data_IF_452741565559
#
_entry.id   IF_452741565559
#
_cell.length_a   1.000
_cell.length_b   1.000
_cell.length_c   1.000
_cell.angle_alpha   90.00
_cell.angle_beta   90.00
_cell.angle_gamma   90.00
#
_symmetry.space_group_name_H-M   'P 1'
#
loop_
_entity.id
_entity.type
_entity.pdbx_description
1 polymer ?
#
# COMPACT_ATOMS: atom_id res chain seq x y z
N UNK A 1 0.15 -28.83 -27.71
CA UNK A 1 0.52 -27.90 -28.10
C UNK A 1 -1.34 -27.84 -27.50
N UNK A 2 -1.34 -26.99 -26.16
CA UNK A 2 -2.82 -26.66 -25.72
C UNK A 2 -2.45 -25.34 -25.11
N UNK A 3 -3.26 -24.28 -25.92
CA UNK A 3 -3.12 -22.56 -25.01
C UNK A 3 -3.82 -23.26 -24.02
N UNK A 4 -3.30 -23.10 -22.57
CA UNK A 4 -3.98 -23.01 -21.45
C UNK A 4 -5.51 -22.30 -21.67
N UNK A 5 -6.83 -22.75 -21.06
CA UNK A 5 -8.20 -22.49 -21.17
C UNK A 5 -8.38 -21.12 -19.76
N UNK A 6 -8.14 -20.24 -20.60
CA UNK A 6 -8.80 -19.21 -19.28
C UNK A 6 -9.89 -18.49 -19.62
N UNK A 7 -10.81 -18.48 -18.96
CA UNK A 7 -12.08 -17.93 -18.58
C UNK A 7 -11.90 -16.49 -18.79
N UNK A 8 -12.10 -15.79 -19.76
CA UNK A 8 -11.86 -14.51 -19.93
C UNK A 8 -13.00 -13.52 -18.79
N UNK A 9 -12.01 -13.49 -18.30
CA UNK A 9 -12.49 -12.26 -17.17
C UNK A 9 -12.13 -10.96 -17.70
N UNK A 10 -13.37 -10.23 -18.01
CA UNK A 10 -13.50 -9.29 -18.91
C UNK A 10 -12.18 -7.71 -17.95
N UNK A 11 -11.48 -7.59 -18.96
CA UNK A 11 -10.80 -6.65 -18.64
C UNK A 11 -8.71 -6.72 -18.26
N UNK A 12 -8.66 -8.51 -18.54
CA UNK A 12 -7.28 -8.99 -18.46
C UNK A 12 -6.78 -9.24 -19.05
N UNK A 13 -5.74 -8.46 -20.01
CA UNK A 13 -4.61 -9.00 -20.58
C UNK A 13 -3.46 -9.93 -20.32
N UNK A 14 -3.51 -11.25 -21.20
CA UNK A 14 -2.96 -12.52 -20.98
C UNK A 14 -1.51 -12.40 -22.28
N UNK A 15 -0.22 -12.46 -21.63
CA UNK A 15 0.90 -12.96 -22.82
C UNK A 15 1.90 -13.56 -22.33
N UNK A 16 2.35 -14.25 -23.20
CA UNK A 16 3.67 -15.57 -22.64
C UNK A 16 5.22 -14.79 -23.37
N UNK A 17 5.58 -14.33 -22.43
CA UNK A 17 7.44 -14.03 -22.59
C UNK A 17 8.61 -15.13 -22.49
N UNK A 18 8.92 -15.76 -22.86
CA UNK A 18 10.20 -16.04 -22.95
C UNK A 18 11.70 -15.40 -22.31
N UNK A 19 11.56 -13.75 -22.63
CA UNK A 19 12.44 -13.14 -21.58
C UNK A 19 11.85 -12.69 -20.27
N UNK A 20 12.61 -12.91 -19.51
CA UNK A 20 12.24 -12.07 -17.85
C UNK A 20 12.18 -10.59 -18.02
N UNK A 21 10.49 -10.55 -17.67
CA UNK A 21 10.85 -8.87 -18.01
C UNK A 21 9.93 -7.94 -16.78
N UNK A 22 10.97 -8.78 -15.53
CA UNK A 22 10.54 -8.79 -14.42
C UNK A 22 12.00 -7.52 -13.13
N UNK A 23 11.16 -6.71 -12.86
CA UNK A 23 12.19 -5.69 -12.09
C UNK A 23 12.15 -6.54 -10.35
N UNK A 24 11.27 -7.22 -10.05
CA UNK A 24 11.37 -7.72 -8.95
C UNK A 24 10.82 -9.47 -8.88
N UNK A 25 11.22 -10.20 -8.57
CA UNK A 25 10.74 -11.37 -8.53
C UNK A 25 11.05 -12.06 -7.22
N UNK A 26 9.95 -12.80 -6.76
CA UNK A 26 9.57 -13.39 -5.46
C UNK A 26 9.30 -14.78 -5.73
N UNK A 27 10.37 -15.62 -4.96
CA UNK A 27 10.21 -16.95 -4.87
C UNK A 27 9.60 -17.54 -3.61
N UNK A 28 8.04 -18.42 -3.79
CA UNK A 28 7.95 -18.80 -2.91
C UNK A 28 7.68 -20.06 -2.80
N UNK A 29 8.55 -20.80 -1.73
CA UNK A 29 8.77 -21.93 -1.82
C UNK A 29 7.64 -22.27 -0.39
N UNK A 30 7.41 -24.05 -0.60
CA UNK A 30 6.52 -24.84 0.43
C UNK A 30 5.07 -23.74 0.46
N UNK A 31 4.60 -23.65 -0.89
CA UNK A 31 3.58 -22.90 -1.04
C UNK A 31 2.44 -23.56 -0.70
N UNK A 32 2.03 -24.66 -0.20
CA UNK A 32 1.27 -25.82 0.08
C UNK A 32 1.45 -25.34 1.33
N UNK A 33 2.18 -24.51 2.10
CA UNK A 33 2.18 -24.55 3.91
C UNK A 33 1.45 -23.30 4.17
N UNK A 34 2.28 -21.91 2.94
CA UNK A 34 1.28 -20.52 2.61
C UNK A 34 0.13 -21.06 2.68
N UNK A 35 -0.94 -21.77 2.14
CA UNK A 35 -2.07 -22.20 1.94
C UNK A 35 -2.89 -22.44 2.69
N UNK A 36 -2.08 -23.61 3.89
CA UNK A 36 -2.62 -24.11 4.34
C UNK A 36 -2.69 -23.81 5.73
N UNK A 37 -2.14 -22.99 6.01
CA UNK A 37 -1.73 -22.23 7.47
C UNK A 37 -2.72 -21.03 7.60
N UNK A 38 -3.96 -21.01 6.56
CA UNK A 38 -4.59 -20.03 6.80
C UNK A 38 -3.78 -18.28 7.24
N UNK A 39 -2.87 -18.56 6.91
CA UNK A 39 -2.32 -17.12 6.63
C UNK A 39 -2.98 -16.45 5.37
N UNK A 40 -3.57 -14.98 5.91
CA UNK A 40 -4.40 -14.32 5.10
C UNK A 40 -3.59 -13.82 3.94
N UNK A 41 -2.74 -13.49 3.96
CA UNK A 41 -1.52 -12.53 2.58
C UNK A 41 -0.17 -13.10 3.18
N UNK A 42 0.81 -12.87 2.30
CA UNK A 42 2.04 -12.84 1.95
C UNK A 42 2.48 -11.57 1.45
N UNK A 43 3.26 -10.77 2.24
CA UNK A 43 3.83 -9.63 1.94
C UNK A 43 5.25 -9.71 1.71
N UNK A 44 5.75 -9.30 -0.02
CA UNK A 44 7.18 -9.57 -0.28
C UNK A 44 8.32 -8.63 0.90
N UNK A 45 9.51 -8.72 0.70
CA UNK A 45 10.67 -7.42 0.88
C UNK A 45 10.21 -6.40 -0.37
N UNK A 46 10.53 -5.18 0.07
CA UNK A 46 10.52 -4.06 -0.33
C UNK A 46 11.50 -3.72 -1.38
N UNK A 47 11.40 -3.25 -2.81
CA UNK A 47 11.78 -3.10 -3.50
C UNK A 47 11.63 -1.45 -4.30
N UNK A 48 12.64 -1.16 -5.36
CA UNK A 48 12.31 0.10 -5.61
C UNK A 48 12.13 0.03 -7.35
N UNK A 49 11.28 0.84 -7.71
CA UNK A 49 11.31 0.71 -9.31
C UNK A 49 10.38 2.14 -9.64
N UNK A 50 11.12 3.14 -10.62
CA UNK A 50 10.37 4.25 -11.20
C UNK A 50 10.99 5.52 -10.26
N UNK A 51 12.02 5.32 -9.00
CA UNK A 51 11.98 6.05 -7.83
C UNK A 51 11.17 5.85 -6.48
N UNK A 52 10.24 5.34 -6.95
CA UNK A 52 9.41 5.23 -5.66
C UNK A 52 9.45 3.32 -4.48
N UNK A 53 9.41 3.23 -3.56
CA UNK A 53 9.36 1.93 -2.92
C UNK A 53 7.57 0.83 -2.78
N UNK A 54 7.95 -0.35 -3.49
CA UNK A 54 6.87 -1.16 -3.99
C UNK A 54 6.63 -2.40 -2.74
N UNK A 55 6.07 -3.22 -2.62
CA UNK A 55 6.03 -4.82 -2.35
C UNK A 55 4.84 -5.48 -2.83
N UNK A 56 5.18 -6.82 -3.00
CA UNK A 56 4.29 -7.86 -3.82
C UNK A 56 2.70 -8.17 -2.31
N UNK A 57 1.78 -8.36 -2.86
CA UNK A 57 0.99 -8.49 -1.69
C UNK A 57 0.16 -10.25 -2.01
N UNK A 58 0.13 -11.20 -2.01
CA UNK A 58 -0.06 -12.04 -2.25
C UNK A 58 -0.91 -12.53 -1.27
N UNK A 59 -2.61 -13.33 -2.03
CA UNK A 59 -3.25 -13.93 -1.16
C UNK A 59 -3.61 -14.89 -1.97
N UNK A 60 -2.68 -16.35 -1.41
CA UNK A 60 -2.85 -17.42 -1.76
C UNK A 60 -3.95 -18.55 -1.71
N UNK A 61 -5.28 -18.34 -1.05
CA UNK A 61 -6.38 -18.78 -1.47
C UNK A 61 -7.32 -17.85 -1.77
N UNK A 62 -7.44 -16.77 -2.52
CA UNK A 62 -8.26 -15.73 -2.42
C UNK A 62 -7.61 -14.46 -1.30
N UNK A 63 -8.24 -13.41 -1.52
CA UNK A 63 -8.44 -11.91 -1.15
C UNK A 63 -10.03 -12.05 -0.31
N UNK A 64 -10.40 -12.82 0.55
CA UNK A 64 -11.30 -12.61 1.60
C UNK A 64 -12.31 -11.32 1.51
N UNK A 65 -12.00 -10.19 2.05
CA UNK A 65 -12.14 -8.96 1.78
C UNK A 65 -12.96 -8.51 0.64
N UNK A 66 -12.62 -9.65 -0.69
CA UNK A 66 -13.03 -9.22 -2.22
C UNK A 66 -14.16 -10.53 -2.23
N UNK A 67 -14.12 -11.36 -1.02
CA UNK A 67 -15.18 -12.39 -1.44
C UNK A 67 -14.26 -13.47 -2.47
N UNK A 68 -13.37 -13.22 -2.91
CA UNK A 68 -12.79 -14.46 -3.53
C UNK A 68 -11.76 -15.74 -2.52
N UNK A 69 -11.49 -16.78 -3.12
CA UNK A 69 -11.74 -18.34 -2.62
C UNK A 69 -11.46 -19.09 -3.49
N UNK A 70 -11.33 -18.70 -5.09
CA UNK A 70 -10.72 -20.38 -5.91
C UNK A 70 -9.90 -19.87 -6.79
N UNK A 71 -8.98 -18.64 -6.89
CA UNK A 71 -8.24 -17.60 -7.28
C UNK A 71 -7.23 -17.35 -6.16
N UNK A 72 -5.62 -17.37 -6.90
CA UNK A 72 -4.87 -16.44 -6.38
C UNK A 72 -5.73 -14.76 -6.40
N UNK A 73 -5.04 -14.03 -5.25
CA UNK A 73 -4.90 -12.44 -5.50
C UNK A 73 -3.40 -12.99 -5.83
N UNK A 74 -3.41 -11.17 -6.31
CA UNK A 74 -1.81 -10.57 -6.44
C UNK A 74 -2.19 -8.91 -6.43
N UNK A 75 -1.48 -8.35 -5.66
CA UNK A 75 -1.60 -7.05 -5.43
C UNK A 75 0.50 -6.39 -5.56
N UNK A 76 0.47 -5.50 -6.31
CA UNK A 76 1.40 -4.55 -5.90
C UNK A 76 1.02 -3.41 -4.77
N UNK A 77 1.78 -2.58 -4.16
CA UNK A 77 1.41 -1.68 -2.80
C UNK A 77 2.68 -0.82 -2.61
N UNK A 78 2.41 0.27 -2.63
CA UNK A 78 3.75 1.33 -2.50
C UNK A 78 3.43 1.53 -1.17
N UNK A 79 4.78 1.63 -0.67
CA UNK A 79 4.86 1.89 0.64
C UNK A 79 6.23 2.94 1.13
N UNK A 80 5.89 3.59 2.01
CA UNK A 80 6.68 4.57 2.73
C UNK A 80 6.30 5.95 2.16
N UNK A 81 5.07 5.77 2.27
CA UNK A 81 4.70 7.10 1.05
C UNK A 81 4.37 8.31 2.34
N UNK A 82 4.58 8.02 3.72
CA UNK A 82 4.70 9.36 4.09
C UNK A 82 5.59 11.00 4.41
N UNK A 83 6.68 10.06 3.04
CA UNK A 83 7.58 11.35 2.70
C UNK A 83 7.47 12.05 1.72
N UNK A 84 6.16 11.71 1.08
CA UNK A 84 5.47 12.46 0.09
C UNK A 84 4.49 13.72 0.44
N UNK A 85 5.50 14.58 -0.82
CA UNK A 85 4.43 15.93 -0.05
C UNK A 85 2.60 15.37 -0.22
N UNK A 86 2.59 17.08 0.24
CA UNK A 86 0.50 16.55 0.14
C UNK A 86 0.47 16.88 -1.19
N UNK A 87 -0.95 15.83 -1.52
CA UNK A 87 -1.43 15.87 -3.05
C UNK A 87 -0.37 15.33 -4.03
N UNK A 88 0.80 14.02 -3.44
CA UNK A 88 1.31 13.14 -4.31
C UNK A 88 0.44 12.56 -5.45
N UNK A 89 0.45 12.52 -7.05
CA UNK A 89 -0.30 11.51 -7.69
C UNK A 89 1.25 10.60 -8.23
N UNK A 90 1.45 9.62 -8.71
CA UNK A 90 1.80 8.67 -9.60
C UNK A 90 1.46 7.44 -10.08
N UNK A 91 1.31 7.62 -11.35
CA UNK A 91 1.05 7.08 -12.64
C UNK A 91 2.12 6.26 -13.14
N UNK A 92 1.62 4.77 -12.69
CA UNK A 92 2.64 3.72 -13.80
C UNK A 92 1.62 2.38 -14.21
N UNK A 93 2.40 2.52 -15.45
CA UNK A 93 2.21 0.83 -16.37
C UNK A 93 2.97 -0.08 -15.16
N UNK A 94 1.98 -1.20 -14.75
CA UNK A 94 2.30 -2.59 -13.72
C UNK A 94 2.13 -3.70 -14.43
N UNK A 95 2.87 -4.27 -14.44
CA UNK A 95 2.36 -5.61 -15.28
C UNK A 95 3.04 -6.77 -14.07
N UNK A 96 2.69 -8.12 -13.98
CA UNK A 96 2.67 -8.58 -12.85
C UNK A 96 2.87 -10.22 -13.86
N UNK A 97 3.87 -11.12 -13.36
CA UNK A 97 4.65 -12.30 -13.85
C UNK A 97 3.92 -13.84 -13.26
N UNK A 98 4.11 -14.73 -13.82
CA UNK A 98 3.90 -16.29 -13.46
C UNK A 98 5.00 -16.64 -13.99
N UNK A 99 5.87 -17.60 -13.26
CA UNK A 99 6.81 -18.46 -14.13
C UNK A 99 6.10 -19.40 -14.47
N UNK A 100 6.14 -20.23 -15.89
CA UNK A 100 6.31 -21.57 -16.02
C UNK A 100 7.12 -22.03 -16.26
N UNK A 101 7.61 -22.76 -14.80
CA UNK A 101 9.14 -23.46 -14.74
C UNK A 101 9.64 -24.76 -15.43
N UNK A 102 8.93 -24.73 -16.23
CA UNK A 102 8.94 -26.29 -17.01
C UNK A 102 9.43 -25.61 -18.55
N UNK A 103 8.63 -24.94 -19.23
CA UNK A 103 9.39 -24.17 -19.82
C UNK A 103 10.11 -22.61 -20.23
N UNK A 104 10.55 -22.65 -19.16
CA UNK A 104 11.52 -21.60 -18.87
C UNK A 104 10.94 -20.34 -19.48
N UNK A 105 9.29 -19.78 -19.08
CA UNK A 105 8.86 -18.54 -19.51
C UNK A 105 8.27 -18.30 -18.14
N UNK A 106 7.59 -17.08 -18.44
CA UNK A 106 6.76 -15.88 -18.08
C UNK A 106 4.83 -15.69 -18.48
N UNK A 107 4.10 -16.11 -18.04
CA UNK A 107 2.51 -15.54 -17.95
C UNK A 107 2.71 -14.36 -17.50
N UNK A 108 2.61 -13.20 -18.23
CA UNK A 108 2.71 -11.74 -18.27
C UNK A 108 0.79 -11.56 -18.14
N UNK A 109 0.37 -10.70 -17.17
CA UNK A 109 -0.60 -10.65 -16.52
C UNK A 109 -0.77 -9.09 -16.57
N UNK A 110 -1.41 -8.13 -17.33
CA UNK A 110 -1.98 -7.08 -17.18
C UNK A 110 -3.45 -6.11 -17.09
N UNK A 111 -3.85 -5.06 -16.77
CA UNK A 111 -4.97 -4.91 -16.98
C UNK A 111 -5.37 -4.08 -18.67
N UNK A 112 -6.17 -4.70 -19.37
CA UNK A 112 -6.62 -4.33 -21.07
C UNK A 112 -6.97 -3.52 -21.03
N UNK A 113 -7.56 -2.90 -20.03
CA UNK A 113 -8.79 -1.82 -20.25
C UNK A 113 -7.77 -0.56 -20.21
N UNK A 114 -6.91 -0.76 -18.53
CA UNK A 114 -6.53 0.56 -18.05
C UNK A 114 -4.83 0.09 -18.23
N UNK A 115 -4.18 1.20 -19.18
CA UNK A 115 -3.17 1.33 -19.51
C UNK A 115 -2.17 1.89 -17.92
N UNK A 116 -2.58 2.50 -17.29
CA UNK A 116 -2.08 2.94 -16.44
C UNK A 116 -2.79 3.06 -14.94
N UNK A 117 -1.87 2.62 -13.76
CA UNK A 117 -2.64 2.75 -12.73
C UNK A 117 -2.36 4.17 -11.81
N UNK A 118 -3.26 4.64 -11.50
CA UNK A 118 -2.97 5.91 -10.69
C UNK A 118 -2.92 5.54 -9.45
N UNK A 119 -1.84 6.10 -8.25
CA UNK A 119 -1.50 6.07 -6.88
C UNK A 119 -1.66 7.30 -6.59
N UNK A 120 -2.29 7.46 -4.93
CA UNK A 120 -2.39 8.40 -4.50
C UNK A 120 -2.57 8.17 -2.73
N UNK A 121 -2.38 9.59 -2.03
CA UNK A 121 -2.81 8.77 -0.76
C UNK A 121 -4.04 8.20 -0.52
N UNK A 122 -4.80 7.93 -0.91
CA UNK A 122 -6.27 7.33 -0.58
C UNK A 122 -6.13 5.65 -1.50
N UNK A 123 -4.86 5.66 -2.08
CA UNK A 123 -4.87 4.05 -3.31
C UNK A 123 -3.70 4.34 -3.78
N UNK A 124 -3.33 3.39 -2.77
CA UNK A 124 -1.56 3.01 -2.64
C UNK A 124 -1.18 1.40 -3.20
N UNK A 125 -2.74 0.89 -3.93
CA UNK A 125 -2.33 -0.63 -3.90
C UNK A 125 -3.26 -1.03 -5.67
N UNK A 126 -3.14 -1.61 -6.69
CA UNK A 126 -3.11 -2.19 -7.57
C UNK A 126 -3.47 -3.65 -7.94
N UNK A 127 -3.82 -4.23 -8.74
CA UNK A 127 -3.66 -5.50 -8.87
C UNK A 127 -4.93 -6.30 -9.22
N UNK A 128 -4.88 -7.42 -9.07
CA UNK A 128 -5.87 -8.42 -9.55
C UNK A 128 -6.47 -9.51 -8.53
N UNK A 129 -8.27 -9.27 -8.37
CA UNK A 129 -8.82 -9.62 -7.32
C UNK A 129 -8.40 -11.30 -7.49
N UNK A 130 -9.06 -11.63 -9.04
CA UNK A 130 -8.62 -13.15 -9.83
C UNK A 130 -7.54 -13.31 -10.28
N UNK A 131 -6.40 -13.27 -9.99
CA UNK A 131 -5.07 -13.20 -10.70
C UNK A 131 -5.02 -14.43 -11.48
N UNK A 132 -4.84 -16.05 -11.08
CA UNK A 132 -4.96 -16.91 -11.44
C UNK A 132 -6.11 -17.88 -10.62
N UNK A 133 -7.19 -18.74 -11.62
CA UNK A 133 -7.09 -19.83 -10.61
C UNK A 133 -6.63 -21.05 -9.88
N UNK A 134 -6.96 -21.13 -9.09
CA UNK A 134 -6.26 -22.49 -7.79
C UNK A 134 -5.73 -23.55 -8.93
N UNK A 135 -6.86 -24.00 -9.38
CA UNK A 135 -7.01 -25.39 -10.51
C UNK A 135 -5.61 -24.83 -11.70
N UNK A 136 -5.58 -23.99 -11.82
CA UNK A 136 -4.50 -23.68 -13.22
C UNK A 136 -3.51 -23.51 -12.43
N UNK A 137 -3.45 -23.10 -11.54
CA UNK A 137 -1.72 -22.78 -10.83
C UNK A 137 -1.09 -24.35 -10.32
N UNK A 138 -2.10 -25.22 -9.63
CA UNK A 138 -2.13 -26.36 -9.08
C UNK A 138 -1.65 -27.58 -10.14
N UNK A 139 -2.15 -27.49 -11.39
CA UNK A 139 -1.90 -28.18 -12.42
C UNK A 139 -0.72 -28.19 -12.76
N UNK A 140 -0.38 -29.52 -12.54
CA UNK A 140 1.57 -29.86 -12.55
C UNK A 140 1.75 -29.78 -14.70
N UNK A 141 0.56 -29.96 -15.33
CA UNK A 141 0.96 -29.51 -16.74
C UNK A 141 0.98 -28.33 -17.05
N UNK A 142 1.27 -27.49 -16.54
CA UNK A 142 1.20 -26.02 -16.46
C UNK A 142 2.75 -25.15 -15.87
N UNK A 143 3.39 -26.06 -15.07
CA UNK A 143 4.55 -26.20 -15.14
C UNK A 143 4.68 -24.37 -13.81
N UNK A 144 3.71 -23.88 -13.11
CA UNK A 144 3.51 -23.07 -12.63
C UNK A 144 4.10 -23.31 -10.85
N UNK A 145 3.43 -24.46 -10.38
CA UNK A 145 3.92 -25.27 -9.15
C UNK A 145 4.93 -26.27 -9.43
N UNK A 146 5.68 -25.89 -9.16
CA UNK A 146 6.93 -27.14 -9.58
C UNK A 146 7.67 -27.01 -8.10
N UNK A 147 7.55 -28.73 -7.59
CA UNK A 147 8.73 -29.00 -6.01
C UNK A 147 7.86 -27.92 -5.07
N UNK A 148 6.55 -28.02 -4.89
CA UNK A 148 6.26 -26.71 -4.11
C UNK A 148 6.51 -25.54 -4.19
N UNK A 149 7.21 -25.34 -5.18
CA UNK A 149 7.34 -23.77 -5.35
C UNK A 149 6.83 -23.01 -6.75
N UNK A 150 6.39 -21.71 -6.10
CA UNK A 150 6.26 -21.21 -7.19
C UNK A 150 6.57 -19.61 -7.14
N UNK A 151 7.00 -18.91 -8.48
CA UNK A 151 7.76 -17.71 -8.75
C UNK A 151 6.55 -16.40 -9.37
N UNK A 152 6.70 -15.87 -8.66
CA UNK A 152 5.76 -14.59 -9.05
C UNK A 152 6.68 -12.91 -8.97
N UNK A 153 6.14 -12.53 -10.09
CA UNK A 153 7.05 -10.78 -10.09
C UNK A 153 6.11 -9.81 -10.48
N UNK A 154 6.90 -8.74 -10.29
CA UNK A 154 6.14 -7.42 -11.13
C UNK A 154 7.47 -6.59 -11.64
N UNK A 155 6.79 -5.43 -12.68
CA UNK A 155 7.52 -4.55 -13.51
C UNK A 155 6.71 -3.38 -13.20
N UNK A 156 6.99 -2.60 -12.77
CA UNK A 156 7.01 -1.08 -12.50
C UNK A 156 7.29 0.19 -13.41
N UNK A 157 6.64 0.76 -14.52
CA UNK A 157 7.34 1.87 -14.95
C UNK A 157 6.41 3.06 -15.37
N UNK A 158 7.26 3.90 -14.16
CA UNK A 158 6.50 5.07 -13.62
C UNK A 158 6.14 5.80 -15.04
N UNK A 159 4.87 6.72 -15.40
CA UNK A 159 4.53 7.53 -16.84
C UNK A 159 4.77 8.93 -16.09
N UNK A 160 4.36 8.79 -15.25
CA UNK A 160 3.81 10.67 -14.78
C UNK A 160 3.99 10.63 -13.48
N UNK A 161 4.30 11.65 -12.94
CA UNK A 161 4.36 12.27 -11.42
C UNK A 161 3.89 13.80 -11.08
N UNK A 162 2.46 14.14 -9.98
CA UNK A 162 2.72 15.24 -9.89
C UNK A 162 2.90 15.92 -8.14
N UNK A 163 3.35 16.89 -7.74
CA UNK A 163 3.15 17.07 -6.60
C UNK A 163 2.30 18.40 -6.53
N UNK A 164 1.15 18.16 -6.10
CA UNK A 164 0.29 19.53 -5.82
C UNK A 164 0.72 20.18 -4.34
N UNK A 165 2.14 21.14 -4.79
CA UNK A 165 2.63 21.99 -4.00
C UNK A 165 2.79 22.18 -2.27
N UNK A 166 3.31 22.66 -1.18
CA UNK A 166 4.39 22.39 -0.37
C UNK A 166 3.14 22.65 0.94
N UNK A 167 2.94 20.94 1.24
CA UNK A 167 1.74 20.42 2.33
C UNK A 167 2.38 19.79 3.22
N UNK A 168 2.26 20.03 4.76
CA UNK A 168 3.18 19.20 5.71
C UNK A 168 1.85 18.41 5.80
N UNK A 169 2.63 16.66 6.59
CA UNK A 169 2.24 15.37 6.90
C UNK A 169 2.48 15.94 8.33
N UNK A 170 1.96 15.24 9.30
CA UNK A 170 1.53 15.32 10.72
C UNK A 170 1.39 13.83 11.30
N UNK A 171 2.16 13.14 12.06
CA UNK A 171 2.17 11.39 11.75
C UNK A 171 1.94 11.79 13.50
N UNK A 172 0.86 11.67 14.04
CA UNK A 172 0.63 11.57 15.59
C UNK A 172 1.50 10.11 16.25
N UNK A 173 2.26 9.96 17.03
CA UNK A 173 3.11 9.26 17.05
C UNK A 173 1.99 8.08 18.24
N UNK A 174 1.76 6.95 18.31
CA UNK A 174 0.58 5.95 18.83
C UNK A 174 1.77 5.80 20.10
N UNK A 175 1.37 5.88 21.18
CA UNK A 175 2.34 5.83 22.57
C UNK A 175 2.66 7.31 23.59
N UNK A 176 2.46 8.17 22.66
CA UNK A 176 2.77 9.50 23.18
C UNK A 176 2.42 9.28 24.86
N UNK A 177 3.93 9.94 25.39
CA UNK A 177 4.04 10.01 26.92
C UNK A 177 3.12 11.28 27.11
N UNK A 178 2.38 11.13 27.90
CA UNK A 178 1.31 12.32 28.04
C UNK A 178 2.13 13.07 29.33
N UNK A 179 3.02 14.28 28.47
CA UNK A 179 3.72 14.99 28.98
C UNK A 179 2.72 16.49 29.99
N UNK A 180 2.29 16.07 31.38
CA UNK A 180 1.01 17.32 31.66
C UNK A 180 1.71 18.64 31.61
N UNK A 181 2.06 18.98 30.88
CA UNK A 181 2.46 20.75 31.86
C UNK A 181 0.99 21.36 32.05
N UNK A 182 1.20 21.89 33.48
CA UNK A 182 0.83 22.96 34.33
C UNK A 182 1.23 24.10 34.26
N UNK A 183 0.20 24.49 33.33
CA UNK A 183 0.12 26.53 33.48
C UNK A 183 -0.13 26.94 34.68
N UNK A 184 0.34 27.90 35.42
CA UNK A 184 -0.03 28.33 36.83
C UNK A 184 -0.53 29.90 36.15
N UNK A 185 -1.42 30.57 36.06
CA UNK A 185 -2.18 31.90 35.97
C UNK A 185 -2.43 32.06 37.25
N UNK A 186 -1.20 33.11 38.10
CA UNK A 186 -1.84 33.97 38.82
C UNK A 186 -2.66 35.27 38.54
N UNK A 187 -3.21 35.59 39.87
CA UNK A 187 -4.39 37.20 39.63
C UNK A 187 -4.68 37.12 38.33
N UNK A 188 -5.87 36.40 37.95
CA UNK A 188 -7.10 35.97 36.71
C UNK A 188 -7.74 37.25 36.60
N UNK A 189 -7.94 37.69 37.91
CA UNK A 189 -9.30 39.25 37.99
C UNK A 189 -8.20 40.25 37.56
N UNK A 190 -6.98 40.53 36.84
CA UNK A 190 -6.14 41.78 36.80
C UNK A 190 -6.01 41.95 35.18
N UNK A 191 -6.55 40.56 34.37
CA UNK A 191 -5.91 40.16 32.90
C UNK A 191 -6.77 40.93 31.91
N UNK A 192 -6.32 42.24 31.84
CA UNK A 192 -6.47 43.25 30.51
C UNK A 192 -6.21 43.22 29.19
N UNK A 193 -5.91 42.00 28.94
CA UNK A 193 -6.04 41.41 27.70
C UNK A 193 -6.47 40.59 27.29
N UNK A 194 -7.00 40.42 26.02
CA UNK A 194 -8.18 39.25 25.62
C UNK A 194 -7.84 38.37 25.78
N UNK A 195 -6.18 38.25 25.01
CA UNK A 195 -5.37 36.69 25.50
C UNK A 195 -4.65 36.28 25.78
N UNK A 196 -4.28 35.05 27.00
CA UNK A 196 -2.63 35.49 27.56
C UNK A 196 -2.26 34.34 26.64
N UNK A 197 -0.70 33.81 26.51
CA UNK A 197 -0.57 33.03 25.79
C UNK A 197 0.35 32.62 26.76
N UNK A 198 0.69 31.34 27.12
CA UNK A 198 1.98 30.49 27.98
C UNK A 198 3.19 31.05 27.04
N UNK A 199 4.32 30.72 28.02
CA UNK A 199 5.72 30.70 27.54
C UNK A 199 5.45 28.99 26.56
N UNK A 200 6.45 29.10 25.68
CA UNK A 200 6.51 28.13 24.50
C UNK A 200 7.24 27.09 25.21
N UNK A 201 7.05 25.88 25.02
CA UNK A 201 7.47 24.93 25.33
C UNK A 201 7.39 24.09 24.25
N UNK A 202 8.79 22.93 24.36
CA UNK A 202 9.10 21.72 23.80
C UNK A 202 8.33 20.57 24.49
N UNK A 203 7.65 19.96 23.41
CA UNK A 203 7.03 18.37 23.71
C UNK A 203 7.48 17.65 22.08
N UNK A 204 8.56 17.17 22.77
CA UNK A 204 9.72 16.43 21.90
C UNK A 204 9.98 17.48 21.18
N UNK A 205 9.90 17.32 19.70
CA UNK A 205 10.91 18.04 18.55
C UNK A 205 9.83 18.99 18.29
N UNK A 206 8.82 19.75 18.84
CA UNK A 206 7.61 20.61 18.47
C UNK A 206 7.85 21.59 19.17
N UNK A 207 7.72 22.99 19.40
CA UNK A 207 7.36 24.40 20.25
C UNK A 207 5.73 24.49 19.95
N UNK A 208 5.23 24.11 21.18
CA UNK A 208 3.62 24.56 22.08
C UNK A 208 4.14 25.72 22.69
N UNK A 209 2.27 26.22 22.12
CA UNK A 209 1.67 27.62 23.76
C UNK A 209 0.62 27.05 23.88
N UNK A 210 -0.13 27.66 24.70
CA UNK A 210 -1.47 27.73 25.04
C UNK A 210 -1.80 29.09 25.38
N UNK A 211 -2.83 29.40 24.50
CA UNK A 211 -3.68 30.54 24.63
C UNK A 211 -5.44 30.15 25.38
N UNK A 212 -5.14 31.45 26.73
CA UNK A 212 -6.42 31.38 27.10
C UNK A 212 -7.15 33.42 26.90
N UNK A 213 -8.21 32.79 26.95
CA UNK A 213 -8.88 33.91 26.68
C UNK A 213 -9.59 34.45 28.41
N UNK A 214 -9.22 35.62 28.40
CA UNK A 214 -9.64 36.38 29.87
C UNK A 214 -11.43 36.48 29.68
N UNK A 215 -12.14 36.19 29.14
CA UNK A 215 -13.80 36.43 29.19
C UNK A 215 -14.50 35.49 29.87
N UNK A 216 -14.79 35.45 30.77
CA UNK A 216 -15.90 34.35 31.59
C UNK A 216 -16.19 35.71 32.76
N UNK A 217 -16.94 36.72 32.38
CA UNK A 217 -17.85 37.37 32.89
C UNK A 217 -18.89 37.04 33.30
N UNK A 218 -19.38 36.19 34.05
CA UNK A 218 -21.16 35.78 34.58
C UNK A 218 -21.87 37.52 34.40
N UNK A 219 -22.71 37.15 33.38
CA UNK A 219 -23.95 37.78 33.23
C UNK A 219 -25.32 36.84 34.64
N UNK A 220 -24.96 38.12 35.72
CA UNK A 220 -26.12 37.97 36.49
C UNK A 220 -27.04 38.99 35.98
N UNK A 221 -28.46 38.98 35.49
CA UNK A 221 -29.79 39.78 35.00
C UNK A 221 -30.06 40.29 36.51
N UNK A 222 -30.23 41.46 36.69
CA UNK A 222 -31.32 42.26 37.23
C UNK A 222 -32.52 42.68 36.24
#
# INVERSE_FOLDING_TARGET
MGTPEFDDLQGVERMVSATPPAQYVVKIQSYSSLSKNSVGKYESGVFQAGGYKWKLVLYPNGNKSKNVKDHVSLYLSMVETSSLPSGWEVHALVRFFLRDQDKDNYLIIQDAMRKEWHFHGMKLECGFDQFIPLKTLTDARNGYLVDDTCVFGAEVSVTKEKSTGQGENLLMIKGAISQKHVWKVDNFWKLDKEFYDSKVFMAENYKWYRSQPSSYRHAAKN
#
